data_IF_162975379881
#
_entry.id   IF_162975379881
#
_cell.length_a   1.000
_cell.length_b   1.000
_cell.length_c   1.000
_cell.angle_alpha   90.00
_cell.angle_beta   90.00
_cell.angle_gamma   90.00
#
_symmetry.space_group_name_H-M   'P 1'
#
loop_
_entity.id
_entity.type
_entity.pdbx_description
1 polymer ?
#
# COMPACT_ATOMS: atom_id res chain seq x y z
N UNK A 1 -44.28 5.51 55.18
CA UNK A 1 -43.85 6.40 54.73
C UNK A 1 -43.29 6.77 53.50
N UNK A 2 -44.30 5.74 52.63
CA UNK A 2 -44.43 6.02 50.80
C UNK A 2 -46.05 6.70 50.62
N UNK A 3 -46.30 7.20 50.89
CA UNK A 3 -47.68 7.89 50.70
C UNK A 3 -48.21 9.51 50.47
N UNK A 4 -46.87 10.33 50.81
CA UNK A 4 -46.45 11.79 50.62
C UNK A 4 -45.86 12.10 49.71
N UNK A 5 -45.32 11.47 48.42
CA UNK A 5 -45.08 12.05 47.23
C UNK A 5 -45.57 12.19 46.32
N UNK A 6 -47.30 11.65 45.94
CA UNK A 6 -48.16 11.54 44.74
C UNK A 6 -48.75 12.99 45.10
N UNK A 7 -48.92 13.58 45.66
CA UNK A 7 -50.15 15.02 45.65
C UNK A 7 -49.09 16.26 45.35
N UNK A 8 -48.13 16.30 45.17
CA UNK A 8 -47.24 17.44 44.81
C UNK A 8 -46.97 17.97 42.95
N UNK A 9 -47.48 16.93 42.22
CA UNK A 9 -47.36 16.84 40.99
C UNK A 9 -48.49 17.10 40.14
N UNK A 10 -49.67 17.44 40.70
CA UNK A 10 -50.63 17.88 40.19
C UNK A 10 -51.29 19.11 39.76
N UNK A 11 -50.54 19.82 40.42
CA UNK A 11 -50.94 21.71 40.45
C UNK A 11 -50.22 22.32 39.84
N UNK A 12 -49.14 21.83 38.38
CA UNK A 12 -48.67 22.92 37.93
C UNK A 12 -49.29 22.86 36.39
N UNK A 13 -49.79 22.47 36.02
CA UNK A 13 -50.26 22.38 34.28
C UNK A 13 -51.62 22.94 34.10
N UNK A 14 -51.58 24.21 34.72
CA UNK A 14 -52.96 25.18 33.60
C UNK A 14 -52.46 26.90 34.32
N UNK A 15 -51.77 27.37 33.22
CA UNK A 15 -51.67 29.08 32.95
C UNK A 15 -50.49 28.51 32.11
N UNK A 16 -50.77 28.77 30.29
CA UNK A 16 -50.17 29.32 29.33
C UNK A 16 -51.07 29.33 28.42
N UNK A 17 -51.61 29.96 28.13
CA UNK A 17 -52.73 29.97 26.84
C UNK A 17 -52.55 31.35 26.35
N UNK A 18 -51.64 31.82 26.02
CA UNK A 18 -51.53 33.37 25.24
C UNK A 18 -50.93 33.68 24.32
N UNK A 19 -50.70 34.04 23.20
CA UNK A 19 -50.22 34.28 22.04
C UNK A 19 -49.15 33.30 21.01
N UNK A 20 -50.05 32.69 19.76
CA UNK A 20 -49.65 32.28 19.09
C UNK A 20 -49.11 33.45 17.51
N UNK A 21 -48.32 34.16 17.41
CA UNK A 21 -47.74 34.68 16.17
C UNK A 21 -47.27 33.82 15.50
N UNK A 22 -47.76 33.71 13.92
CA UNK A 22 -47.15 32.60 13.27
C UNK A 22 -45.52 32.72 13.12
N UNK A 23 -44.58 32.11 13.45
CA UNK A 23 -43.69 32.03 13.36
C UNK A 23 -43.10 31.43 12.20
N UNK A 24 -42.46 31.91 11.22
CA UNK A 24 -42.15 31.86 10.04
C UNK A 24 -41.08 31.03 9.92
N UNK A 25 -40.62 29.73 9.84
CA UNK A 25 -40.28 28.34 9.88
C UNK A 25 -39.19 28.40 9.40
N UNK A 26 -38.42 29.51 9.34
CA UNK A 26 -36.64 29.63 8.59
C UNK A 26 -35.92 27.79 8.32
N UNK A 27 -36.16 27.70 7.56
CA UNK A 27 -35.78 26.39 6.78
C UNK A 27 -34.48 26.59 7.44
N UNK A 28 -33.52 26.01 8.54
CA UNK A 28 -32.47 25.48 8.49
C UNK A 28 -31.67 25.10 7.12
N UNK A 29 -30.18 25.60 6.67
CA UNK A 29 -29.68 24.96 5.14
C UNK A 29 -29.80 23.88 5.61
N UNK A 30 -29.98 23.17 4.28
CA UNK A 30 -29.64 21.71 4.67
C UNK A 30 -28.35 21.14 4.45
N UNK A 31 -27.81 20.50 5.40
CA UNK A 31 -25.95 20.16 5.44
C UNK A 31 -25.63 19.69 3.70
N UNK A 32 -25.13 21.13 3.14
CA UNK A 32 -24.30 20.72 1.75
C UNK A 32 -23.65 19.05 1.93
N UNK A 33 -24.65 18.59 0.90
CA UNK A 33 -23.52 17.11 0.55
C UNK A 33 -22.63 17.55 -0.22
N UNK A 34 -21.19 17.31 0.72
CA UNK A 34 -19.80 16.93 0.27
C UNK A 34 -20.02 15.77 -1.33
N UNK A 35 -20.31 16.61 -2.49
CA UNK A 35 -19.79 15.63 -3.58
C UNK A 35 -18.93 14.83 -3.21
N UNK A 36 -18.70 13.36 -3.67
CA UNK A 36 -17.78 12.77 -2.73
C UNK A 36 -16.97 13.07 -4.00
N UNK A 37 -15.58 13.31 -3.58
CA UNK A 37 -14.34 13.56 -4.34
C UNK A 37 -14.01 12.78 -5.66
N UNK A 38 -14.44 13.07 -6.44
CA UNK A 38 -14.08 12.21 -7.61
C UNK A 38 -12.76 11.31 -7.49
N UNK A 39 -12.87 9.83 -7.19
CA UNK A 39 -11.74 9.39 -7.43
C UNK A 39 -10.96 9.24 -8.51
N UNK A 40 -10.10 9.52 -8.23
CA UNK A 40 -8.51 9.91 -9.46
C UNK A 40 -8.97 8.84 -10.06
N UNK A 41 -9.01 8.97 -11.42
CA UNK A 41 -8.71 7.91 -12.27
C UNK A 41 -7.15 7.71 -12.82
N UNK A 42 -7.02 6.89 -13.52
CA UNK A 42 -5.95 6.18 -14.51
C UNK A 42 -5.86 7.08 -15.59
N UNK A 43 -6.84 7.98 -15.87
CA UNK A 43 -6.57 8.17 -17.25
C UNK A 43 -6.38 9.87 -16.84
N UNK A 44 -6.60 10.29 -15.65
CA UNK A 44 -6.18 11.95 -15.18
C UNK A 44 -4.60 11.91 -14.74
N UNK A 45 -3.76 10.44 -15.12
CA UNK A 45 -2.53 10.58 -14.50
C UNK A 45 -1.61 11.46 -16.12
N UNK A 46 -1.31 12.12 -15.95
CA UNK A 46 -0.16 12.72 -16.63
C UNK A 46 1.26 12.42 -16.23
N UNK A 47 1.94 11.54 -17.55
CA UNK A 47 3.23 11.03 -16.90
C UNK A 47 4.23 12.20 -17.65
N UNK A 48 4.66 13.46 -17.47
CA UNK A 48 5.35 14.38 -18.51
C UNK A 48 6.54 14.60 -17.76
N UNK A 49 7.07 14.15 -16.49
CA UNK A 49 8.56 13.97 -16.61
C UNK A 49 9.02 12.73 -16.57
N UNK A 50 10.60 12.33 -17.25
CA UNK A 50 11.19 11.09 -17.57
C UNK A 50 12.67 11.27 -16.98
N UNK A 51 12.81 10.18 -16.54
CA UNK A 51 14.19 10.10 -15.64
C UNK A 51 15.07 10.21 -16.93
N UNK A 52 16.35 10.49 -17.23
CA UNK A 52 17.22 10.63 -18.22
C UNK A 52 17.96 9.69 -17.79
N UNK A 53 18.00 8.80 -18.50
CA UNK A 53 18.79 7.47 -18.50
C UNK A 53 20.17 8.05 -19.80
N UNK A 54 21.56 7.96 -18.92
CA UNK A 54 22.92 7.69 -20.05
C UNK A 54 23.38 6.42 -20.53
N UNK A 55 22.96 5.29 -20.23
CA UNK A 55 23.66 4.04 -20.50
C UNK A 55 22.21 2.89 -20.91
N UNK A 56 21.41 3.07 -20.18
CA UNK A 56 20.41 1.62 -19.92
C UNK A 56 19.49 2.09 -20.91
N UNK A 57 19.12 1.18 -22.12
CA UNK A 57 18.04 1.39 -22.81
C UNK A 57 16.92 0.21 -22.50
N UNK A 58 17.10 -0.19 -21.40
CA UNK A 58 15.66 -1.77 -21.28
C UNK A 58 14.72 -1.33 -20.51
N UNK A 59 14.62 -0.22 -20.11
CA UNK A 59 13.43 0.57 -19.33
C UNK A 59 13.32 1.63 -19.22
N UNK A 60 12.50 2.64 -19.00
CA UNK A 60 11.92 3.32 -18.52
C UNK A 60 11.39 4.17 -17.27
N UNK A 61 11.45 5.28 -16.46
CA UNK A 61 10.86 5.40 -15.20
C UNK A 61 10.08 6.95 -15.94
N UNK A 62 8.87 7.24 -15.75
CA UNK A 62 8.42 8.33 -16.22
C UNK A 62 7.84 8.89 -14.56
N UNK A 63 7.14 10.17 -14.34
CA UNK A 63 6.37 10.37 -13.69
C UNK A 63 4.91 11.50 -13.50
N UNK A 64 4.22 11.44 -12.71
CA UNK A 64 2.73 11.89 -12.80
C UNK A 64 2.49 13.05 -11.23
N UNK A 65 3.56 13.87 -11.24
CA UNK A 65 3.63 14.82 -10.01
C UNK A 65 4.73 13.61 -9.01
N UNK A 66 4.23 13.95 -7.69
CA UNK A 66 5.36 13.35 -6.65
C UNK A 66 5.16 11.73 -6.15
N UNK A 67 3.57 11.49 -6.90
CA UNK A 67 3.29 10.36 -5.92
C UNK A 67 3.20 8.90 -6.73
N UNK A 68 2.92 9.13 -8.48
CA UNK A 68 3.08 8.32 -9.11
C UNK A 68 4.38 8.38 -10.16
N UNK A 69 4.69 7.20 -10.49
CA UNK A 69 6.08 6.15 -10.75
C UNK A 69 5.39 5.49 -12.07
N UNK A 70 5.82 5.50 -13.38
CA UNK A 70 5.55 4.78 -14.15
C UNK A 70 6.65 3.70 -14.55
N UNK A 71 7.22 2.56 -14.14
CA UNK A 71 8.65 1.51 -14.49
C UNK A 71 7.75 1.17 -15.73
N UNK A 72 8.62 1.05 -17.33
CA UNK A 72 8.43 0.06 -18.00
C UNK A 72 9.62 -0.92 -17.78
N UNK A 73 9.99 -2.14 -17.93
CA UNK A 73 10.63 -2.83 -18.27
C UNK A 73 10.71 -3.75 -19.71
N UNK A 74 11.19 -3.74 -20.64
CA UNK A 74 11.54 -4.10 -22.17
C UNK A 74 10.51 -3.81 -22.93
N UNK A 75 9.64 -4.14 -23.52
CA UNK A 75 8.21 -4.12 -24.14
C UNK A 75 7.02 -4.84 -23.00
N UNK A 76 7.40 -5.40 -22.28
CA UNK A 76 6.05 -6.41 -22.04
C UNK A 76 5.62 -6.32 -20.51
N UNK A 77 6.44 -5.15 -19.41
CA UNK A 77 6.11 -5.14 -18.17
C UNK A 77 6.20 -3.85 -18.02
N UNK A 78 5.32 -3.47 -17.16
CA UNK A 78 4.90 -1.76 -16.91
C UNK A 78 4.32 -1.79 -15.25
N UNK A 79 4.74 -1.52 -14.33
CA UNK A 79 4.77 -1.06 -13.01
C UNK A 79 4.01 0.66 -12.69
N UNK A 80 3.11 0.59 -11.96
CA UNK A 80 2.84 1.81 -11.33
C UNK A 80 3.12 1.48 -9.81
N UNK A 81 4.27 2.46 -9.35
CA UNK A 81 4.86 2.84 -7.86
C UNK A 81 3.87 3.71 -7.52
N UNK A 82 3.31 3.82 -6.54
CA UNK A 82 2.37 4.58 -5.86
C UNK A 82 2.98 4.79 -4.49
N UNK A 83 2.65 6.17 -3.93
CA UNK A 83 3.33 6.67 -2.94
C UNK A 83 2.25 5.95 -1.51
N UNK A 84 2.54 6.03 -0.64
CA UNK A 84 1.96 5.10 0.44
C UNK A 84 0.48 5.59 0.88
N UNK A 85 0.54 7.17 1.07
CA UNK A 85 -0.35 7.98 1.18
C UNK A 85 -1.31 8.17 0.21
N UNK A 86 -0.90 8.16 -1.04
CA UNK A 86 -1.72 8.70 -2.26
C UNK A 86 -2.82 7.17 -2.58
N UNK A 87 -3.88 7.86 -3.56
CA UNK A 87 -5.08 6.70 -3.55
C UNK A 87 -4.15 5.99 -4.62
N UNK A 88 -4.86 4.92 -5.24
CA UNK A 88 -4.62 3.99 -5.93
C UNK A 88 -5.44 4.36 -7.07
N UNK A 89 -5.23 4.83 -8.55
CA UNK A 89 -6.03 4.94 -9.28
C UNK A 89 -7.28 4.02 -9.37
N UNK A 90 -8.52 4.55 -9.87
CA UNK A 90 -9.37 3.65 -10.63
C UNK A 90 -8.56 3.49 -12.06
N UNK A 91 -9.48 1.86 -12.83
CA UNK A 91 -9.47 1.90 -14.23
C UNK A 91 -7.57 1.54 -14.41
N UNK A 92 -6.70 1.20 -13.88
CA UNK A 92 -5.16 1.01 -13.60
C UNK A 92 -5.54 -0.50 -14.80
N UNK A 93 -4.98 -0.33 -16.15
CA UNK A 93 -5.05 -1.52 -17.08
C UNK A 93 -4.51 -2.50 -15.89
N UNK A 94 -5.33 -3.47 -16.67
CA UNK A 94 -4.82 -5.08 -16.09
C UNK A 94 -3.15 -5.65 -16.40
N UNK A 95 -2.87 -5.71 -17.09
CA UNK A 95 -1.33 -6.06 -17.72
C UNK A 95 -0.61 -4.88 -16.97
N UNK A 96 -1.03 -3.97 -16.05
CA UNK A 96 0.07 -3.25 -15.02
C UNK A 96 -0.26 -3.30 -14.13
N UNK A 97 0.92 -3.49 -13.45
CA UNK A 97 0.96 -4.38 -12.27
C UNK A 97 1.42 -3.14 -11.12
N UNK A 98 0.82 -2.75 -9.86
CA UNK A 98 0.60 -1.99 -9.37
C UNK A 98 1.08 -2.16 -7.53
N UNK A 99 2.65 -1.41 -7.42
CA UNK A 99 3.22 -1.15 -6.39
C UNK A 99 3.20 0.23 -5.45
N UNK A 100 2.66 -0.41 -3.94
CA UNK A 100 2.23 0.71 -3.21
C UNK A 100 3.63 0.70 -2.12
N UNK A 101 4.78 1.71 -2.33
CA UNK A 101 5.29 2.32 -1.18
C UNK A 101 4.87 2.51 0.29
N UNK A 102 5.71 2.18 0.94
CA UNK A 102 6.74 1.78 1.27
C UNK A 102 7.30 -0.11 1.19
N UNK A 103 7.50 -0.77 0.22
CA UNK A 103 8.05 -2.01 -0.02
C UNK A 103 8.87 -2.32 1.13
N UNK A 104 8.56 -3.06 2.27
CA UNK A 104 8.84 -3.53 3.31
C UNK A 104 9.11 -4.85 3.63
N UNK A 105 8.54 -6.17 3.07
CA UNK A 105 8.27 -7.50 3.31
C UNK A 105 8.72 -8.07 1.75
N UNK A 106 10.54 -7.44 1.50
CA UNK A 106 10.67 -7.86 0.08
C UNK A 106 11.15 -9.59 0.24
N UNK A 107 10.98 -10.49 -0.55
CA UNK A 107 11.11 -11.91 -0.71
C UNK A 107 12.39 -11.56 -1.93
N UNK A 108 13.94 -11.53 -1.14
CA UNK A 108 15.26 -11.55 -2.08
C UNK A 108 15.33 -13.17 -2.56
N UNK A 109 15.60 -13.13 -4.27
CA UNK A 109 15.99 -14.50 -4.32
C UNK A 109 17.25 -14.39 -5.23
N UNK A 110 17.40 -13.33 -5.88
CA UNK A 110 18.69 -13.03 -6.60
C UNK A 110 19.34 -12.37 -5.78
N UNK A 111 20.59 -13.20 -5.50
CA UNK A 111 21.61 -12.94 -4.57
C UNK A 111 22.50 -11.67 -5.08
N UNK A 112 22.43 -11.43 -6.27
CA UNK A 112 23.38 -10.21 -6.96
C UNK A 112 22.14 -8.91 -6.61
N UNK A 113 21.00 -9.11 -6.38
CA UNK A 113 20.69 -7.71 -5.90
C UNK A 113 20.59 -7.30 -4.77
N UNK A 114 20.94 -8.51 -3.27
CA UNK A 114 21.41 -7.57 -2.53
C UNK A 114 22.69 -6.47 -2.45
N UNK A 115 23.67 -6.54 -3.18
CA UNK A 115 24.37 -5.36 -3.51
C UNK A 115 23.72 -4.22 -3.58
N UNK A 116 22.99 -4.10 -4.72
CA UNK A 116 22.19 -2.97 -4.31
C UNK A 116 21.35 -2.30 -2.99
N UNK A 117 20.63 -3.22 -2.90
CA UNK A 117 20.12 -3.04 -1.41
C UNK A 117 21.04 -2.34 -0.25
N UNK A 118 22.08 -2.99 -0.30
CA UNK A 118 23.44 -2.50 0.37
C UNK A 118 23.72 -1.11 0.04
N UNK A 119 24.11 -0.84 -1.00
CA UNK A 119 24.13 0.69 -1.69
C UNK A 119 23.80 1.41 -1.36
N UNK A 120 22.17 1.28 -1.45
CA UNK A 120 20.82 1.77 -1.41
C UNK A 120 20.69 2.36 0.49
N UNK A 121 21.48 1.88 1.24
CA UNK A 121 21.36 1.35 2.64
C UNK A 121 19.48 0.95 2.79
N UNK A 122 19.21 -0.29 2.28
CA UNK A 122 18.27 -0.40 1.87
C UNK A 122 17.68 -2.16 2.36
N UNK A 123 18.80 -2.51 2.99
CA UNK A 123 18.51 -3.96 3.19
C UNK A 123 17.41 -4.29 4.49
N UNK A 124 17.10 -3.84 5.19
CA UNK A 124 15.61 -3.39 5.79
C UNK A 124 15.00 -3.63 5.59
N UNK A 125 14.45 -3.38 4.05
CA UNK A 125 13.15 -3.52 3.26
C UNK A 125 13.17 -5.38 3.43
N UNK A 126 14.23 -5.78 3.05
CA UNK A 126 14.31 -7.23 2.90
C UNK A 126 13.82 -8.12 4.05
N UNK A 127 12.40 -8.59 4.19
CA UNK A 127 12.08 -9.52 5.23
C UNK A 127 12.40 -10.58 5.11
N UNK A 128 12.57 -11.44 3.68
CA UNK A 128 12.86 -12.81 3.13
C UNK A 128 13.80 -13.26 2.61
N UNK A 129 14.93 -14.09 2.96
CA UNK A 129 15.99 -14.23 2.19
C UNK A 129 15.74 -15.82 0.90
N UNK A 130 16.23 -16.12 -0.36
CA UNK A 130 16.18 -17.30 -0.27
C UNK A 130 17.67 -17.77 -0.56
N UNK A 131 18.50 -17.42 0.19
CA UNK A 131 19.66 -17.79 0.42
C UNK A 131 19.56 -18.05 2.40
N UNK A 132 20.11 -19.17 2.83
CA UNK A 132 20.39 -19.31 3.90
C UNK A 132 21.49 -18.28 4.56
N UNK A 133 21.76 -17.87 6.19
CA UNK A 133 23.04 -16.82 6.69
C UNK A 133 24.14 -17.61 6.21
N UNK A 134 24.23 -19.05 6.21
CA UNK A 134 25.94 -19.78 5.93
C UNK A 134 26.19 -19.21 4.80
N UNK A 135 25.40 -19.16 3.79
CA UNK A 135 25.87 -18.92 1.98
C UNK A 135 25.77 -17.45 1.23
N UNK A 136 25.27 -16.10 2.46
CA UNK A 136 25.84 -14.87 2.71
C UNK A 136 27.27 -14.90 2.53
N UNK A 137 27.30 -13.65 2.04
CA UNK A 137 28.99 -12.90 1.71
C UNK A 137 28.87 -11.97 2.25
N UNK A 138 27.49 -11.27 2.00
CA UNK A 138 27.20 -9.59 2.42
C UNK A 138 27.22 -9.70 4.26
N UNK A 139 28.13 -9.15 4.77
CA UNK A 139 28.25 -9.08 6.34
C UNK A 139 26.77 -8.01 6.93
N UNK A 140 25.72 -7.55 6.19
CA UNK A 140 24.85 -6.84 6.64
C UNK A 140 23.82 -7.74 6.26
N UNK A 141 23.44 -8.49 5.34
CA UNK A 141 22.27 -9.65 5.28
C UNK A 141 22.42 -10.37 6.44
N UNK A 142 24.25 -10.98 7.02
CA UNK A 142 24.23 -11.93 7.74
C UNK A 142 23.50 -11.32 9.47
N UNK A 143 24.08 -10.39 9.48
CA UNK A 143 23.46 -9.19 10.80
C UNK A 143 22.35 -8.98 10.46
N UNK A 144 20.99 -9.29 9.64
CA UNK A 144 20.29 -8.68 9.42
C UNK A 144 19.38 -10.65 9.79
N UNK A 145 19.69 -11.40 9.45
CA UNK A 145 19.07 -12.84 9.44
C UNK A 145 19.74 -13.19 11.01
N UNK A 146 20.90 -12.78 11.77
CA UNK A 146 21.09 -13.06 13.13
C UNK A 146 20.23 -12.12 13.73
N UNK A 147 19.34 -10.81 13.54
CA UNK A 147 19.16 -10.60 13.98
C UNK A 147 17.42 -10.48 14.15
N UNK A 148 16.85 -11.57 13.51
CA UNK A 148 15.73 -11.90 12.97
C UNK A 148 15.13 -11.61 12.46
N UNK A 149 15.49 -10.06 11.92
CA UNK A 149 15.03 -9.51 10.92
C UNK A 149 14.45 -9.66 9.18
N UNK A 150 15.29 -10.54 8.48
CA UNK A 150 15.42 -10.69 7.50
C UNK A 150 15.36 -12.82 7.92
N UNK A 151 14.61 -13.79 7.53
CA UNK A 151 14.38 -14.65 7.55
C UNK A 151 14.72 -15.85 5.96
N UNK A 152 14.93 -16.79 6.06
CA UNK A 152 14.93 -17.70 4.82
C UNK A 152 13.50 -18.59 4.79
N UNK A 153 13.42 -17.97 3.30
CA UNK A 153 12.09 -18.67 3.06
C UNK A 153 11.87 -19.36 1.82
N UNK A 154 13.13 -20.25 1.68
CA UNK A 154 13.22 -20.86 0.32
C UNK A 154 14.03 -20.56 -0.68
N UNK A 155 14.41 -21.47 -1.53
CA UNK A 155 15.25 -21.09 -2.76
C UNK A 155 14.32 -20.68 -4.25
N UNK A 156 14.47 -20.29 -5.19
CA UNK A 156 13.48 -19.92 -6.70
C UNK A 156 12.92 -21.53 -6.79
N UNK A 157 13.69 -22.51 -6.31
CA UNK A 157 13.07 -24.17 -7.01
C UNK A 157 12.60 -24.56 -5.72
N UNK A 158 11.98 -23.96 -4.76
CA UNK A 158 11.17 -24.61 -3.47
C UNK A 158 11.07 -23.56 -2.34
N UNK A 159 10.11 -22.24 -2.94
CA UNK A 159 9.63 -21.54 -2.02
C UNK A 159 9.03 -21.71 -0.97
N UNK A 160 9.27 -21.17 0.13
CA UNK A 160 8.47 -21.81 1.42
C UNK A 160 7.21 -20.43 1.46
N UNK A 161 6.35 -21.01 0.85
CA UNK A 161 4.97 -20.10 0.79
C UNK A 161 4.10 -19.82 1.65
N UNK A 162 4.23 -20.87 3.07
CA UNK A 162 3.66 -20.72 4.02
C UNK A 162 4.03 -19.49 4.93
N UNK A 163 5.77 -19.48 4.61
CA UNK A 163 6.40 -18.23 5.45
C UNK A 163 6.26 -16.86 4.62
N UNK A 164 6.80 -17.14 2.88
CA UNK A 164 6.37 -15.90 2.29
C UNK A 164 4.54 -14.93 2.62
N UNK A 165 3.96 -15.91 2.62
CA UNK A 165 2.74 -15.42 2.83
C UNK A 165 2.36 -14.83 3.66
N UNK A 166 2.72 -15.90 5.34
CA UNK A 166 2.66 -15.21 6.68
C UNK A 166 3.48 -13.90 7.03
N UNK A 167 4.36 -13.96 6.33
CA UNK A 167 4.91 -12.54 6.37
C UNK A 167 4.36 -10.97 5.37
N UNK A 168 3.29 -11.18 4.53
CA UNK A 168 2.64 -10.67 4.33
C UNK A 168 3.54 -9.59 2.86
N UNK A 169 4.35 -10.48 2.36
CA UNK A 169 5.25 -10.00 1.14
C UNK A 169 4.83 -9.04 0.19
N UNK A 170 5.23 -8.19 -0.10
CA UNK A 170 4.54 -7.44 -1.32
C UNK A 170 5.46 -7.26 -2.40
N UNK A 171 6.83 -8.02 -2.86
CA UNK A 171 7.56 -8.10 -3.55
C UNK A 171 8.39 -9.23 -3.52
N UNK A 172 8.21 -10.28 -4.59
CA UNK A 172 9.33 -10.81 -5.02
C UNK A 172 10.56 -10.78 -5.92
N UNK A 173 12.22 -10.84 -6.04
CA UNK A 173 13.07 -10.56 -6.51
C UNK A 173 13.57 -11.89 -7.04
N UNK A 174 13.19 -12.71 -8.05
CA UNK A 174 13.63 -13.75 -8.54
C UNK A 174 14.89 -13.44 -9.62
N UNK A 175 15.70 -14.69 -9.75
CA UNK A 175 16.45 -14.64 -10.42
C UNK A 175 15.97 -15.55 -11.75
N UNK A 176 16.61 -15.07 -12.85
CA UNK A 176 16.30 -16.17 -13.83
C UNK A 176 16.12 -17.32 -14.01
N UNK A 177 16.74 -18.28 -13.17
CA UNK A 177 16.80 -19.65 -12.70
C UNK A 177 15.31 -19.74 -12.63
N UNK A 178 14.75 -19.09 -12.15
CA UNK A 178 13.11 -19.08 -12.45
C UNK A 178 12.48 -19.81 -13.21
N UNK A 179 12.88 -19.48 -14.58
CA UNK A 179 12.02 -19.64 -15.58
C UNK A 179 12.08 -20.89 -15.95
N UNK A 180 13.29 -22.09 -15.33
CA UNK A 180 13.63 -23.09 -15.33
C UNK A 180 12.20 -24.38 -14.41
N UNK A 181 11.38 -23.25 -13.73
CA UNK A 181 10.66 -23.86 -12.64
C UNK A 181 9.17 -23.36 -12.38
N UNK A 182 8.14 -23.86 -13.83
CA UNK A 182 6.82 -22.91 -14.39
C UNK A 182 6.15 -23.23 -13.36
N UNK A 183 6.23 -24.22 -12.54
CA UNK A 183 5.21 -24.43 -11.56
C UNK A 183 5.25 -23.57 -10.06
N UNK A 184 6.31 -22.80 -10.27
CA UNK A 184 6.73 -21.84 -9.13
C UNK A 184 6.35 -20.61 -9.61
N UNK A 185 6.87 -20.25 -10.83
CA UNK A 185 5.95 -19.06 -11.69
C UNK A 185 4.50 -18.65 -11.78
N UNK A 186 3.82 -19.83 -11.58
CA UNK A 186 2.42 -19.74 -11.60
C UNK A 186 1.73 -19.63 -10.10
N UNK A 187 2.66 -19.90 -9.13
CA UNK A 187 1.85 -19.53 -7.81
C UNK A 187 2.26 -18.22 -7.23
#
# INVERSE_FOLDING_TARGET
MKKLFIALLAALLLAFAACAAPQQETAAPEPAQSEPASALSWDDLTFDRTLPLQYATQFSVSYAGEDYTRLTIGDDQTFLVVAGDAPVPDGVPADVTVLTRPLSHIYLVATAAMDYFRQLDAIDAIALSGQKEADWYIDEAKAAMQAGTMVYAGKYSAPDYETILAAGCDLAIENTMIYHMPEVIEQ
#
